data_IF_685630652966
#
_entry.id   IF_685630652966
#
_cell.length_a   1.000
_cell.length_b   1.000
_cell.length_c   1.000
_cell.angle_alpha   90.00
_cell.angle_beta   90.00
_cell.angle_gamma   90.00
#
_symmetry.space_group_name_H-M   'P 1'
#
loop_
_entity.id
_entity.type
_entity.pdbx_description
1 polymer ?
#
# COMPACT_ATOMS: atom_id res chain seq x y z
N UNK A 1 -2.71 34.51 -29.95
CA UNK A 1 -3.29 33.43 -30.13
C UNK A 1 -2.17 33.05 -31.18
N UNK A 2 -1.79 31.37 -31.13
CA UNK A 2 -2.12 30.29 -30.61
C UNK A 2 -1.28 30.09 -29.80
N UNK A 3 -0.88 29.43 -28.51
CA UNK A 3 -0.60 27.87 -27.67
C UNK A 3 -1.16 26.70 -28.84
N UNK A 4 0.17 26.30 -29.63
CA UNK A 4 -0.62 25.19 -29.99
C UNK A 4 -0.25 23.95 -28.94
N UNK A 5 -1.21 23.38 -28.31
CA UNK A 5 -0.59 22.30 -27.35
C UNK A 5 -1.01 21.35 -28.47
N UNK A 6 0.24 20.39 -28.43
CA UNK A 6 0.85 19.24 -29.39
C UNK A 6 -0.21 18.42 -28.26
N UNK A 7 -1.04 17.83 -28.95
CA UNK A 7 -2.28 16.48 -28.13
C UNK A 7 -1.09 15.68 -27.34
N UNK A 8 -0.90 15.12 -26.15
CA UNK A 8 -0.31 14.44 -25.94
C UNK A 8 -0.81 14.30 -24.38
N UNK A 9 -2.20 12.72 -24.01
CA UNK A 9 -2.73 12.18 -23.26
C UNK A 9 -3.99 13.52 -23.54
N UNK A 10 -4.83 12.74 -23.17
CA UNK A 10 -6.31 13.10 -23.03
C UNK A 10 -6.32 13.96 -22.12
N UNK A 11 -6.60 15.36 -22.56
CA UNK A 11 -6.81 16.91 -21.94
C UNK A 11 -8.07 16.86 -20.67
N UNK A 12 -8.73 15.63 -20.82
CA UNK A 12 -9.65 15.50 -20.02
C UNK A 12 -8.82 14.79 -18.85
N UNK A 13 -8.06 13.99 -18.73
CA UNK A 13 -7.69 13.07 -17.55
C UNK A 13 -6.42 13.95 -17.04
N UNK A 14 -6.01 14.88 -17.85
CA UNK A 14 -4.52 16.33 -17.57
C UNK A 14 -5.54 16.98 -16.48
N UNK A 15 -6.76 17.27 -17.11
CA UNK A 15 -7.52 18.38 -16.35
C UNK A 15 -8.10 17.28 -15.19
N UNK A 16 -8.53 16.56 -14.58
CA UNK A 16 -9.21 15.54 -13.65
C UNK A 16 -7.71 15.72 -13.01
N UNK A 17 -6.70 15.38 -13.13
CA UNK A 17 -5.65 15.37 -11.96
C UNK A 17 -5.30 16.57 -11.34
N UNK A 18 -5.20 17.78 -12.88
CA UNK A 18 -5.35 18.53 -12.26
C UNK A 18 -5.66 19.65 -11.00
N UNK A 19 -7.27 18.92 -11.33
CA UNK A 19 -8.25 18.98 -10.35
C UNK A 19 -8.50 18.78 -9.08
N UNK A 20 -8.23 17.10 -9.32
CA UNK A 20 -7.31 16.51 -8.23
C UNK A 20 -6.46 16.85 -7.22
N UNK A 21 -4.94 17.05 -7.84
CA UNK A 21 -3.83 18.01 -7.14
C UNK A 21 -4.29 19.01 -6.12
N UNK A 22 -5.28 19.92 -7.09
CA UNK A 22 -5.76 21.58 -6.64
C UNK A 22 -6.66 20.74 -5.06
N UNK A 23 -7.19 19.98 -5.36
CA UNK A 23 -8.05 19.50 -3.84
C UNK A 23 -7.17 19.01 -2.35
N UNK A 24 -6.13 18.52 -3.21
CA UNK A 24 -5.08 17.29 -2.81
C UNK A 24 -3.98 18.82 -1.80
N UNK A 25 -4.16 19.69 -2.48
CA UNK A 25 -2.76 20.70 -2.02
C UNK A 25 -3.64 22.00 -0.92
N UNK A 26 -4.98 22.17 -1.54
CA UNK A 26 -5.68 22.69 -0.38
C UNK A 26 -6.02 22.07 0.92
N UNK A 27 -6.06 20.70 1.10
CA UNK A 27 -6.09 20.10 2.28
C UNK A 27 -4.82 19.66 2.96
N UNK A 28 -3.51 19.75 2.34
CA UNK A 28 -1.88 20.02 2.86
C UNK A 28 -1.72 21.13 3.17
N UNK A 29 -2.62 22.26 2.72
CA UNK A 29 -2.51 23.58 3.08
C UNK A 29 -3.25 23.70 4.27
N UNK A 30 -4.56 23.24 4.56
CA UNK A 30 -5.15 23.61 5.60
C UNK A 30 -4.82 22.58 7.03
N UNK A 31 -3.93 21.73 6.45
CA UNK A 31 -3.46 21.14 7.70
C UNK A 31 -2.21 21.46 8.46
N UNK A 32 -1.46 22.02 7.53
CA UNK A 32 0.07 23.08 7.18
C UNK A 32 -0.01 24.26 8.12
N UNK A 33 -1.01 25.40 7.83
CA UNK A 33 -1.06 26.41 8.22
C UNK A 33 -1.30 26.54 9.33
N UNK A 34 -2.12 25.92 9.98
CA UNK A 34 -3.20 26.37 11.27
C UNK A 34 -3.78 25.02 11.67
N UNK A 35 -3.65 24.88 13.46
CA UNK A 35 -4.14 24.02 14.08
C UNK A 35 -5.96 24.18 13.70
N UNK A 36 -6.89 24.20 12.98
CA UNK A 36 -7.98 24.53 12.23
C UNK A 36 -8.48 22.87 12.35
N UNK A 37 -8.74 22.32 13.30
CA UNK A 37 -9.62 20.63 13.14
C UNK A 37 -10.84 20.95 12.13
N UNK A 38 -11.00 20.16 11.23
CA UNK A 38 -12.30 20.08 10.31
C UNK A 38 -13.08 20.18 11.27
N UNK A 39 -14.25 21.34 11.31
CA UNK A 39 -15.82 20.88 12.51
C UNK A 39 -16.05 19.73 12.08
N UNK A 40 -16.51 20.19 10.60
CA UNK A 40 -17.85 19.38 9.72
C UNK A 40 -17.74 17.84 10.13
N UNK A 41 -18.41 16.84 10.46
CA UNK A 41 -18.05 15.44 10.41
C UNK A 41 -17.86 14.66 9.10
N UNK A 42 -18.79 15.43 8.45
CA UNK A 42 -18.47 14.78 6.90
C UNK A 42 -17.27 15.05 6.14
N UNK A 43 -16.85 15.98 6.45
CA UNK A 43 -15.88 16.41 5.91
C UNK A 43 -14.45 15.97 6.46
N UNK A 44 -14.87 15.55 7.89
CA UNK A 44 -13.76 14.62 8.50
C UNK A 44 -13.84 13.32 8.19
N UNK A 45 -15.14 12.68 7.59
CA UNK A 45 -15.14 11.65 6.88
C UNK A 45 -14.63 11.57 5.61
N UNK A 46 -14.64 12.54 4.76
CA UNK A 46 -14.00 12.47 3.72
C UNK A 46 -12.44 12.22 3.29
N UNK A 47 -12.01 13.60 4.32
CA UNK A 47 -10.91 13.49 4.41
C UNK A 47 -10.14 12.15 5.12
N UNK A 48 -10.75 11.29 5.71
CA UNK A 48 -10.39 10.21 6.22
C UNK A 48 -10.39 8.94 5.18
N UNK A 49 -11.70 8.71 4.25
CA UNK A 49 -11.72 7.91 3.50
C UNK A 49 -10.43 8.34 2.40
N UNK A 50 -10.23 9.39 2.08
CA UNK A 50 -8.85 10.06 1.18
C UNK A 50 -7.52 9.49 1.60
N UNK A 51 -7.37 9.86 3.21
CA UNK A 51 -6.26 8.97 3.69
C UNK A 51 -6.42 7.50 3.17
N UNK A 52 -7.21 6.83 3.35
CA UNK A 52 -7.38 5.18 3.39
C UNK A 52 -7.11 5.21 2.07
N UNK A 53 -7.50 5.79 0.66
CA UNK A 53 -7.01 5.39 -0.48
C UNK A 53 -5.63 5.94 -0.66
N UNK A 54 -4.98 7.00 -0.39
CA UNK A 54 -3.83 7.57 -0.05
C UNK A 54 -3.18 6.56 0.18
N UNK A 55 -2.74 6.19 1.47
CA UNK A 55 -2.41 5.24 2.25
C UNK A 55 -2.38 3.52 1.47
N UNK A 56 -3.55 3.35 1.00
CA UNK A 56 -3.42 1.96 0.30
C UNK A 56 -2.76 2.30 -1.20
N UNK A 57 -2.94 3.42 -1.84
CA UNK A 57 -1.59 3.30 -3.36
C UNK A 57 -0.44 3.71 -2.89
N UNK A 58 -0.03 4.37 -1.53
CA UNK A 58 1.32 3.96 -0.78
C UNK A 58 2.00 2.79 -0.94
N UNK A 59 0.94 1.52 -0.26
CA UNK A 59 1.53 0.35 0.04
C UNK A 59 1.79 -0.63 -1.34
N UNK A 60 0.84 -0.06 -2.12
CA UNK A 60 1.11 -0.68 -3.42
C UNK A 60 2.31 -0.87 -4.01
N UNK A 61 2.39 0.41 -3.92
CA UNK A 61 3.77 1.16 -5.09
C UNK A 61 4.84 1.06 -4.40
N UNK A 62 4.77 1.15 -2.91
CA UNK A 62 5.96 0.56 -2.00
C UNK A 62 6.33 -0.51 -2.05
N UNK A 63 5.29 -2.11 -2.14
CA UNK A 63 5.52 -3.30 -2.31
C UNK A 63 5.73 -3.93 -3.64
N UNK A 64 5.73 -2.95 -4.71
CA UNK A 64 6.09 -3.06 -6.14
C UNK A 64 4.64 -4.09 -6.90
N UNK A 65 3.58 -4.09 -6.24
CA UNK A 65 2.32 -4.22 -6.58
C UNK A 65 1.62 -3.53 -7.03
N UNK A 66 1.29 -4.00 -8.87
CA UNK A 66 0.35 -3.59 -9.61
C UNK A 66 -0.64 -4.66 -10.42
N UNK A 67 -0.51 -5.56 -10.01
CA UNK A 67 -1.80 -6.21 -10.07
C UNK A 67 -2.74 -6.76 -8.87
N UNK A 68 -4.35 -7.09 -9.12
CA UNK A 68 -4.93 -8.38 -8.28
C UNK A 68 -3.72 -9.27 -8.13
N UNK A 69 -3.45 -9.98 -8.54
CA UNK A 69 -2.66 -11.40 -8.71
C UNK A 69 -1.53 -11.13 -7.98
N UNK A 70 -0.68 -10.11 -7.88
CA UNK A 70 0.69 -9.63 -7.36
C UNK A 70 0.12 -9.39 -5.85
N UNK A 71 -1.13 -8.85 -5.89
CA UNK A 71 -1.90 -8.91 -4.30
C UNK A 71 -2.05 -10.17 -3.61
N UNK A 72 -2.42 -10.63 -4.64
CA UNK A 72 -3.19 -12.03 -4.01
C UNK A 72 -2.14 -12.56 -3.58
N UNK A 73 -0.81 -12.75 -4.18
CA UNK A 73 0.13 -13.99 -3.99
C UNK A 73 0.93 -12.73 -2.70
N UNK A 74 1.07 -11.34 -2.42
CA UNK A 74 1.29 -10.73 -1.49
C UNK A 74 0.42 -11.36 -0.17
N UNK A 75 -0.50 -11.44 -0.38
CA UNK A 75 -1.37 -11.74 0.73
C UNK A 75 -1.14 -13.23 1.41
N UNK A 76 -0.69 -13.97 0.26
CA UNK A 76 -0.45 -15.89 0.52
C UNK A 76 0.80 -15.64 1.14
N UNK A 77 1.87 -15.14 0.33
CA UNK A 77 3.19 -14.93 0.88
C UNK A 77 3.21 -14.43 2.33
N UNK A 78 2.64 -13.80 2.62
CA UNK A 78 2.95 -12.60 4.39
C UNK A 78 1.99 -13.82 4.94
N UNK A 79 0.87 -14.34 4.60
CA UNK A 79 0.30 -15.42 5.64
C UNK A 79 1.22 -16.53 5.54
N UNK A 80 1.88 -17.25 4.96
CA UNK A 80 2.79 -18.36 4.86
C UNK A 80 4.05 -17.77 5.86
N UNK A 81 4.83 -16.71 5.89
CA UNK A 81 5.69 -15.96 6.48
C UNK A 81 5.29 -16.12 8.04
N UNK A 82 4.17 -15.30 8.18
CA UNK A 82 3.27 -15.52 9.29
C UNK A 82 3.17 -16.81 10.34
N UNK A 83 2.60 -18.09 9.22
CA UNK A 83 2.65 -19.14 9.46
C UNK A 83 3.55 -20.13 10.50
N UNK A 84 4.95 -19.48 9.31
CA UNK A 84 6.25 -20.11 9.70
C UNK A 84 6.73 -19.66 11.25
N UNK A 85 6.83 -18.41 11.05
CA UNK A 85 7.23 -17.72 12.50
C UNK A 85 6.47 -18.08 13.94
N UNK A 86 5.33 -18.51 13.23
CA UNK A 86 4.26 -18.40 14.56
C UNK A 86 4.33 -20.34 14.73
N UNK A 87 5.19 -20.89 13.89
CA UNK A 87 5.23 -22.79 14.16
C UNK A 87 6.88 -22.44 14.95
N UNK A 88 7.83 -21.56 14.77
CA UNK A 88 9.15 -21.21 15.14
C UNK A 88 8.85 -21.26 16.81
N UNK A 89 7.93 -19.75 17.27
CA UNK A 89 7.09 -19.32 18.36
C UNK A 89 6.68 -20.14 19.04
N UNK A 90 6.10 -21.11 18.69
CA UNK A 90 5.55 -21.90 19.13
C UNK A 90 6.45 -23.38 20.01
N UNK A 91 7.34 -23.79 18.84
CA UNK A 91 8.70 -24.20 19.68
C UNK A 91 9.44 -24.20 20.85
N UNK A 92 9.82 -22.57 20.87
CA UNK A 92 10.11 -21.74 22.21
C UNK A 92 9.26 -21.89 23.24
N UNK A 93 7.59 -21.75 22.38
CA UNK A 93 6.90 -21.62 23.41
C UNK A 93 6.82 -23.01 24.53
N UNK A 94 7.20 -24.09 23.67
CA UNK A 94 7.26 -25.42 24.71
C UNK A 94 8.29 -25.31 25.33
N UNK A 95 9.36 -25.23 24.67
CA UNK A 95 11.08 -25.01 25.63
C UNK A 95 10.64 -24.21 26.92
N UNK A 96 10.35 -22.93 26.94
CA UNK A 96 9.69 -22.28 27.92
C UNK A 96 8.94 -22.82 29.30
N UNK A 97 8.08 -23.85 28.88
CA UNK A 97 7.17 -24.41 29.52
C UNK A 97 7.92 -25.91 30.43
N UNK A 98 9.22 -26.68 29.66
CA UNK A 98 10.00 -27.55 30.11
C UNK A 98 11.61 -26.79 30.15
N UNK A 99 11.82 -26.33 30.93
CA UNK A 99 13.22 -25.77 30.82
C UNK A 99 13.81 -26.63 31.17
N UNK A 100 14.91 -26.43 31.19
CA UNK A 100 16.48 -27.65 31.49
C UNK A 100 17.34 -26.92 32.51
N UNK A 101 17.36 -25.67 32.55
CA UNK A 101 17.47 -24.11 33.49
C UNK A 101 16.86 -23.22 33.28
N UNK A 102 16.99 -22.06 34.81
CA UNK A 102 16.19 -20.84 34.30
C UNK A 102 16.86 -20.17 33.41
N UNK A 103 18.05 -19.83 32.69
CA UNK A 103 18.92 -19.11 32.54
C UNK A 103 18.36 -19.84 31.10
N UNK A 104 18.40 -20.61 30.44
CA UNK A 104 17.61 -21.18 29.38
C UNK A 104 16.33 -20.71 29.16
N UNK A 105 14.86 -20.76 30.16
CA UNK A 105 14.10 -20.15 30.06
C UNK A 105 14.09 -19.00 29.80
N UNK A 106 14.70 -17.78 30.79
CA UNK A 106 14.97 -16.50 30.43
C UNK A 106 15.62 -16.47 28.80
N UNK A 107 16.17 -17.31 28.59
CA UNK A 107 16.92 -16.95 26.76
C UNK A 107 16.02 -17.08 25.85
N UNK A 108 14.97 -17.62 26.19
CA UNK A 108 13.59 -18.36 25.47
C UNK A 108 12.74 -17.49 25.96
N UNK A 109 12.78 -16.44 26.32
CA UNK A 109 11.70 -15.17 26.70
C UNK A 109 11.81 -14.57 25.92
N UNK A 110 13.12 -13.98 25.90
CA UNK A 110 13.90 -13.25 25.04
C UNK A 110 13.81 -13.64 23.74
N UNK A 111 13.71 -14.76 23.12
CA UNK A 111 14.04 -15.42 21.76
C UNK A 111 12.22 -15.25 21.14
N UNK A 112 11.80 -15.46 21.91
CA UNK A 112 9.63 -15.60 21.85
C UNK A 112 9.53 -14.15 21.32
N UNK A 113 9.70 -13.18 22.38
CA UNK A 113 9.81 -11.39 21.83
C UNK A 113 10.11 -11.19 20.98
N UNK A 114 11.27 -11.35 20.32
CA UNK A 114 12.02 -11.33 19.16
C UNK A 114 11.06 -11.74 18.02
N UNK A 115 10.69 -13.28 17.91
CA UNK A 115 9.79 -13.60 16.99
C UNK A 115 8.39 -12.70 17.00
N UNK A 116 8.25 -12.99 18.00
CA UNK A 116 6.57 -11.99 17.87
C UNK A 116 6.89 -10.12 18.21
N UNK A 117 7.84 -9.60 17.65
CA UNK A 117 8.19 -8.55 16.92
C UNK A 117 8.70 -8.52 15.71
N UNK A 118 8.79 -9.55 15.18
CA UNK A 118 8.87 -10.24 14.12
C UNK A 118 7.57 -9.93 12.46
N UNK A 119 6.80 -10.48 13.74
CA UNK A 119 5.50 -11.31 13.55
C UNK A 119 4.50 -10.15 13.30
N UNK A 120 4.40 -9.07 14.01
CA UNK A 120 3.39 -8.26 14.07
C UNK A 120 3.79 -6.71 12.68
N UNK A 121 5.14 -6.10 12.45
CA UNK A 121 4.90 -5.71 10.56
C UNK A 121 3.99 -6.56 9.84
N UNK A 122 4.38 -7.81 9.80
CA UNK A 122 3.75 -8.52 8.43
C UNK A 122 2.67 -9.05 9.05
N UNK A 123 1.77 -8.89 10.34
CA UNK A 123 -0.19 -8.97 10.68
C UNK A 123 0.02 -7.34 10.08
N UNK A 124 0.43 -6.66 9.91
CA UNK A 124 -0.01 -5.06 9.73
C UNK A 124 0.30 -4.87 8.21
N UNK A 125 0.98 -5.29 7.62
CA UNK A 125 0.92 -5.63 6.12
C UNK A 125 -0.02 -6.17 5.16
N UNK A 126 -0.32 -7.48 6.40
CA UNK A 126 -1.55 -8.56 5.52
C UNK A 126 -2.55 -8.29 6.07
N UNK A 127 -3.37 -7.22 6.61
CA UNK A 127 -4.33 -6.57 7.64
C UNK A 127 -4.54 -5.50 6.13
N UNK A 128 -3.57 -4.57 6.26
CA UNK A 128 -3.54 -3.99 4.92
C UNK A 128 -3.90 -4.07 3.43
N UNK A 129 -3.16 -5.55 3.00
CA UNK A 129 -3.36 -5.95 2.03
C UNK A 129 -4.71 -6.80 1.75
N UNK A 130 -5.51 -7.00 2.49
CA UNK A 130 -6.87 -7.72 2.99
C UNK A 130 -7.71 -6.46 2.63
N UNK A 131 -7.98 -5.84 3.57
CA UNK A 131 -8.23 -4.51 3.48
C UNK A 131 -8.37 -3.63 2.13
N UNK A 132 -7.05 -3.66 1.66
CA UNK A 132 -7.49 -3.24 0.05
C UNK A 132 -8.02 -4.29 -0.87
N UNK A 133 -8.05 -5.24 -0.88
CA UNK A 133 -7.97 -6.33 -1.18
C UNK A 133 -9.89 -6.46 -1.14
N UNK A 134 -10.33 -6.00 -0.41
CA UNK A 134 -11.80 -6.56 -0.02
C UNK A 134 -12.51 -5.12 -0.39
N UNK A 135 -12.15 -3.36 -0.20
CA UNK A 135 -12.30 -2.15 0.02
C UNK A 135 -12.84 -1.77 -1.68
N UNK A 136 -11.35 -2.05 -2.10
CA UNK A 136 -11.13 -1.41 -3.39
C UNK A 136 -11.39 -1.90 -4.78
N UNK A 137 -12.60 -2.82 -5.39
CA UNK A 137 -13.10 -2.79 -6.46
C UNK A 137 -12.59 -2.00 -7.60
N UNK A 138 -12.71 -1.16 -7.06
CA UNK A 138 -12.18 0.73 -8.14
C UNK A 138 -11.43 0.97 -8.50
N UNK A 139 -10.47 0.68 -7.16
CA UNK A 139 -8.93 1.49 -7.38
C UNK A 139 -8.53 -0.13 -8.43
N UNK A 140 -8.64 -1.17 -8.31
CA UNK A 140 -8.04 -2.45 -9.10
C UNK A 140 -8.87 -1.91 -10.59
N UNK A 141 -9.50 -1.26 -11.26
CA UNK A 141 -10.05 -1.28 -12.69
C UNK A 141 -8.82 0.30 -12.40
N UNK A 142 -8.71 1.22 -12.01
CA UNK A 142 -7.97 2.17 -11.77
C UNK A 142 -6.39 1.59 -12.60
N UNK A 143 -5.69 0.63 -11.30
CA UNK A 143 -4.44 0.28 -11.67
C UNK A 143 -4.25 -0.54 -12.63
N UNK A 144 -5.63 -1.11 -13.07
CA UNK A 144 -5.70 -2.45 -14.59
C UNK A 144 -5.39 -1.32 -15.51
N UNK A 145 -6.05 -0.29 -15.69
CA UNK A 145 -6.33 0.78 -16.85
C UNK A 145 -4.74 1.12 -17.02
N UNK A 146 -4.10 1.51 -15.67
CA UNK A 146 -2.87 2.88 -15.57
C UNK A 146 -1.72 1.40 -16.16
N UNK A 147 -1.73 0.23 -15.74
CA UNK A 147 -0.73 -0.79 -15.93
C UNK A 147 -1.14 -1.17 -17.64
N UNK A 148 -2.51 -1.36 -18.47
CA UNK A 148 -2.21 -1.31 -19.59
C UNK A 148 -1.83 -0.49 -20.68
N UNK A 149 -1.87 1.10 -19.93
CA UNK A 149 -2.00 1.97 -20.44
C UNK A 149 -0.14 2.03 -20.47
N UNK A 150 0.11 2.03 -19.58
CA UNK A 150 1.81 2.06 -19.01
C UNK A 150 2.93 0.42 -20.60
N UNK A 151 1.88 -0.50 -20.75
CA UNK A 151 2.54 -1.25 -21.63
C UNK A 151 2.01 -1.38 -22.68
N UNK A 152 1.05 -0.45 -23.08
CA UNK A 152 0.53 0.53 -24.36
C UNK A 152 1.86 1.38 -24.86
N UNK A 153 2.19 2.36 -23.87
CA UNK A 153 3.11 3.51 -23.91
C UNK A 153 4.55 2.42 -24.35
N UNK A 154 4.92 1.46 -23.82
CA UNK A 154 6.34 0.79 -23.64
C UNK A 154 6.64 0.49 -25.12
N UNK A 155 5.35 0.12 -25.39
CA UNK A 155 5.13 -0.58 -26.89
C UNK A 155 5.33 0.24 -28.16
N UNK A 156 4.60 1.35 -27.91
CA UNK A 156 4.65 2.46 -29.35
C UNK A 156 6.29 3.41 -28.87
N UNK A 157 7.09 3.38 -27.52
CA UNK A 157 8.18 3.94 -27.73
C UNK A 157 9.26 3.04 -28.35
N UNK A 158 8.73 1.58 -28.28
CA UNK A 158 9.70 0.29 -28.98
C UNK A 158 9.74 0.52 -30.60
N UNK A 159 8.44 0.69 -31.12
CA UNK A 159 8.24 1.05 -32.44
C UNK A 159 8.96 1.84 -33.13
N UNK A 160 8.78 3.04 -32.28
CA UNK A 160 9.41 4.54 -32.86
C UNK A 160 11.40 3.85 -32.85
N UNK A 161 11.61 3.14 -31.84
CA UNK A 161 12.76 3.22 -31.63
C UNK A 161 13.50 2.01 -32.78
N UNK A 162 12.91 1.62 -33.79
CA UNK A 162 13.01 0.46 -34.55
C UNK A 162 12.77 1.38 -35.79
N UNK A 163 12.05 2.08 -36.15
CA UNK A 163 11.86 3.34 -37.39
C UNK A 163 13.19 4.38 -37.84
N UNK A 164 13.46 4.37 -36.78
CA UNK A 164 15.05 5.41 -36.80
C UNK A 164 16.39 4.41 -37.12
#
# INVERSE_FOLDING_TARGET
MQFEIEHSYDDITVFVDKLFLIVLTVFEIIDNLSGIMLLSPELRHAKNDYNKYYDAYAFLKHNDIHTISELSNCILETKTQIADLEAGRQKISNQIRRPKSPEEQAENKERRKAISAQIQPLRKKLRRAEWIFKESPHLYELLQTEHRLEQAAKTKYRQRSYER
#
